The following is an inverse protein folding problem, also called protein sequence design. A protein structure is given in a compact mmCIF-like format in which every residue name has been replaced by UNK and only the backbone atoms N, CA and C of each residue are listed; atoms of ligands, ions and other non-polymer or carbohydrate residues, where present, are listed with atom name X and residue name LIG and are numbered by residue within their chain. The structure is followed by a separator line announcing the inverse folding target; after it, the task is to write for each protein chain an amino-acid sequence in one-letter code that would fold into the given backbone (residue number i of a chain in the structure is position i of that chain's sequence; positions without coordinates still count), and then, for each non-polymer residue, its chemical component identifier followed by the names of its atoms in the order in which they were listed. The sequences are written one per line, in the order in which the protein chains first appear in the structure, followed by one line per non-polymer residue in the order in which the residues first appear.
data_IF_942214707329
#
_entry.id   IF_942214707329
#
_cell.length_a   1.000
_cell.length_b   1.000
_cell.length_c   1.000
_cell.angle_alpha   90.00
_cell.angle_beta   90.00
_cell.angle_gamma   90.00
#
_symmetry.space_group_name_H-M   'P 1'
#
loop_
_entity.id
_entity.type
_entity.pdbx_description
1 polymer ?
#
# COMPACT_ATOMS: atom_id res chain seq x y z
N UNK A 1 9.76 52.31 -17.66
CA UNK A 1 11.01 51.92 -17.11
C UNK A 1 11.23 51.22 -15.37
N UNK A 2 11.53 49.86 -15.65
CA UNK A 2 11.10 49.10 -14.08
C UNK A 2 12.10 49.18 -13.02
N UNK A 3 11.07 49.63 -11.95
CA UNK A 3 11.93 49.19 -10.69
C UNK A 3 11.77 47.93 -10.27
N UNK A 4 12.85 47.60 -9.64
CA UNK A 4 14.02 46.62 -9.04
C UNK A 4 12.20 45.82 -8.05
N UNK A 5 12.03 44.35 -8.34
CA UNK A 5 11.39 43.55 -6.77
C UNK A 5 12.31 42.25 -6.77
N UNK A 6 12.41 42.78 -5.31
CA UNK A 6 11.94 41.65 -4.57
C UNK A 6 12.64 39.69 -5.04
N UNK A 7 14.05 40.16 -4.44
CA UNK A 7 14.39 38.30 -4.00
C UNK A 7 12.92 37.73 -2.71
N UNK A 8 12.82 36.59 -3.49
CA UNK A 8 11.91 35.94 -3.17
C UNK A 8 12.16 34.29 -3.43
N UNK A 9 12.96 33.73 -1.83
CA UNK A 9 13.07 32.53 -1.71
C UNK A 9 12.44 31.79 -1.49
N UNK A 10 11.87 31.27 -3.11
CA UNK A 10 11.29 30.25 -3.25
C UNK A 10 11.81 28.89 -2.42
N UNK A 11 11.69 29.19 -1.38
CA UNK A 11 12.18 27.77 -0.59
C UNK A 11 11.30 26.44 -1.52
N UNK A 12 12.10 25.51 -2.61
CA UNK A 12 12.11 24.35 -3.08
C UNK A 12 11.76 23.69 -2.28
N UNK A 13 10.73 23.45 -1.73
CA UNK A 13 10.48 21.85 -0.99
C UNK A 13 11.28 21.06 -2.09
N UNK A 14 12.19 20.90 -1.73
CA UNK A 14 13.26 19.53 -2.21
C UNK A 14 12.98 18.22 -1.82
N UNK A 15 11.95 18.03 -3.70
CA UNK A 15 11.52 17.07 -3.48
C UNK A 15 12.22 15.78 -3.06
N UNK A 16 12.47 15.14 -1.97
CA UNK A 16 12.93 14.73 -1.99
C UNK A 16 12.86 12.98 -2.83
N UNK A 17 14.00 13.01 -3.41
CA UNK A 17 13.83 12.16 -4.77
C UNK A 17 13.68 10.65 -3.38
N UNK A 18 13.15 9.82 -4.07
CA UNK A 18 13.23 8.43 -2.82
C UNK A 18 14.19 7.69 -3.18
N UNK A 19 15.65 8.17 -2.37
CA UNK A 19 16.67 7.87 -2.57
C UNK A 19 16.65 6.20 -2.00
N UNK A 20 16.63 5.46 -2.56
CA UNK A 20 16.58 4.00 -2.87
C UNK A 20 15.44 3.44 -2.53
N UNK A 21 14.61 2.58 -3.58
CA UNK A 21 13.71 1.89 -3.63
C UNK A 21 14.19 0.45 -2.93
N UNK A 22 12.98 0.36 -1.61
CA UNK A 22 12.66 -0.28 -0.64
C UNK A 22 11.73 -1.44 -1.66
N UNK A 23 12.35 -2.59 -0.15
CA UNK A 23 11.39 -3.89 -1.05
C UNK A 23 11.27 -4.15 0.34
N UNK A 24 10.07 -5.61 0.19
CA UNK A 24 9.60 -6.32 1.94
C UNK A 24 9.35 -7.58 0.89
N UNK A 25 9.15 -8.88 1.62
CA UNK A 25 9.16 -9.72 1.25
C UNK A 25 8.11 -10.51 1.83
N UNK A 26 6.99 -11.32 1.13
CA UNK A 26 6.58 -12.33 1.86
C UNK A 26 6.62 -13.51 2.00
N UNK A 27 6.36 -14.20 3.21
CA UNK A 27 6.59 -15.42 3.13
C UNK A 27 5.82 -16.16 3.63
N UNK A 28 5.56 -17.74 3.03
CA UNK A 28 4.27 -18.56 3.34
C UNK A 28 4.59 -19.44 4.89
N UNK A 29 3.93 -18.80 5.82
CA UNK A 29 4.15 -19.57 7.12
C UNK A 29 3.24 -20.82 6.90
N UNK A 30 4.20 -22.10 6.71
CA UNK A 30 3.97 -23.44 6.82
C UNK A 30 5.20 -24.36 6.15
N UNK A 31 5.76 -23.91 5.32
CA UNK A 31 6.80 -24.32 4.49
C UNK A 31 8.65 -23.80 4.33
N UNK A 32 8.95 -24.43 5.36
CA UNK A 32 10.30 -24.41 5.54
C UNK A 32 10.98 -23.59 5.08
N UNK A 33 11.18 -24.07 3.51
CA UNK A 33 12.03 -23.76 2.30
C UNK A 33 10.70 -22.92 1.35
N UNK A 34 9.91 -22.12 1.44
CA UNK A 34 8.75 -21.68 0.78
C UNK A 34 9.44 -20.70 0.19
N UNK A 35 9.25 -20.39 -1.46
CA UNK A 35 9.51 -19.26 -1.79
C UNK A 35 9.01 -17.60 -1.31
N UNK A 36 10.05 -17.07 -1.60
CA UNK A 36 9.94 -15.45 -1.08
C UNK A 36 9.76 -14.51 -2.30
N UNK A 37 8.49 -13.93 -1.87
CA UNK A 37 7.79 -13.09 -2.87
C UNK A 37 8.22 -11.98 -2.50
N UNK A 38 9.18 -11.06 -3.39
CA UNK A 38 9.87 -9.71 -3.03
C UNK A 38 8.92 -8.80 -3.65
N UNK A 39 8.67 -7.38 -3.09
CA UNK A 39 7.69 -6.23 -3.31
C UNK A 39 8.51 -5.38 -3.31
N UNK A 40 8.11 -4.34 -4.51
CA UNK A 40 8.73 -2.79 -4.48
C UNK A 40 8.11 -2.23 -3.14
N UNK A 41 8.90 -0.82 -2.98
CA UNK A 41 8.26 0.58 -2.06
C UNK A 41 7.56 1.12 -3.24
N UNK A 42 7.33 0.93 -4.41
CA UNK A 42 6.86 2.23 -5.48
C UNK A 42 5.59 2.05 -5.70
N UNK A 43 4.68 0.60 -5.63
CA UNK A 43 4.04 0.13 -5.90
C UNK A 43 2.75 -0.43 -4.63
N UNK A 44 1.29 -0.16 -4.85
CA UNK A 44 0.16 -0.93 -4.31
C UNK A 44 0.18 -2.49 -4.65
N UNK A 45 0.34 -3.36 -3.95
CA UNK A 45 -0.23 -4.58 -4.35
C UNK A 45 -1.96 -5.13 -3.59
N UNK A 46 -2.70 -6.03 -4.21
CA UNK A 46 -3.56 -6.54 -4.47
C UNK A 46 -3.52 -7.98 -3.79
N UNK A 47 -3.91 -8.27 -3.13
CA UNK A 47 -4.17 -9.98 -2.85
C UNK A 47 -5.34 -10.53 -3.10
N UNK A 48 -5.54 -11.75 -3.64
CA UNK A 48 -7.08 -12.29 -3.70
C UNK A 48 -6.86 -14.00 -4.68
N UNK A 49 -7.93 -14.14 -5.00
CA UNK A 49 -8.08 -15.90 -5.50
C UNK A 49 -8.05 -15.66 -6.45
N UNK A 50 -8.20 -14.45 -7.26
CA UNK A 50 -8.55 -14.37 -9.09
C UNK A 50 -7.30 -13.22 -9.78
N UNK A 51 -6.45 -14.45 -10.61
CA UNK A 51 -5.62 -13.55 -11.31
C UNK A 51 -5.75 -12.33 -12.26
N UNK A 52 -7.29 -11.73 -12.40
CA UNK A 52 -7.70 -11.04 -13.17
C UNK A 52 -7.49 -9.64 -12.55
N UNK A 53 -7.81 -9.46 -11.29
CA UNK A 53 -7.75 -8.15 -10.47
C UNK A 53 -6.74 -7.85 -9.30
N UNK A 54 -6.05 -9.54 -8.90
CA UNK A 54 -5.40 -9.43 -7.58
C UNK A 54 -3.78 -9.76 -8.39
N UNK A 55 -2.59 -8.82 -7.81
CA UNK A 55 -0.89 -8.74 -8.04
C UNK A 55 -0.68 -10.51 -7.18
N UNK A 56 -1.31 -10.68 -6.69
CA UNK A 56 -1.04 -11.57 -5.66
C UNK A 56 -1.98 -12.79 -5.33
N UNK A 57 -1.90 -13.96 -5.46
CA UNK A 57 -3.11 -14.86 -5.99
C UNK A 57 -2.42 -15.95 -4.67
N UNK A 58 -3.60 -15.97 -3.93
CA UNK A 58 -3.62 -17.15 -3.09
C UNK A 58 -4.44 -17.70 -3.25
N UNK A 59 -4.42 -19.02 -3.18
CA UNK A 59 -5.90 -20.11 -3.60
C UNK A 59 -6.22 -20.64 -2.37
N UNK A 60 -6.69 -19.88 -1.45
CA UNK A 60 -7.26 -19.98 0.45
C UNK A 60 -8.37 -20.13 -0.43
N UNK A 61 -9.56 -21.19 0.09
CA UNK A 61 -10.71 -20.94 0.00
C UNK A 61 -11.71 -19.55 1.44
N UNK A 62 -10.85 -18.89 2.23
CA UNK A 62 -11.19 -18.10 3.19
C UNK A 62 -10.91 -16.78 2.19
N UNK A 63 -9.98 -17.11 0.90
CA UNK A 63 -9.60 -15.47 0.27
C UNK A 63 -10.88 -14.98 -0.65
N UNK A 64 -10.86 -13.79 -0.85
CA UNK A 64 -12.25 -13.46 -1.78
C UNK A 64 -11.43 -13.88 -3.35
N UNK A 65 -12.65 -13.88 -3.97
CA UNK A 65 -12.46 -14.26 -5.36
C UNK A 65 -11.82 -12.85 -5.87
N UNK A 66 -12.02 -11.82 -5.58
CA UNK A 66 -11.49 -10.46 -6.24
C UNK A 66 -10.36 -10.12 -5.17
N UNK A 67 -10.20 -8.92 -5.45
CA UNK A 67 -9.62 -8.38 -4.27
C UNK A 67 -9.68 -8.22 -2.76
N UNK A 68 -9.35 -9.30 -2.12
CA UNK A 68 -9.03 -9.63 -0.71
C UNK A 68 -8.64 -8.22 0.62
N UNK A 69 -7.49 -7.96 0.06
CA UNK A 69 -6.84 -7.21 0.90
C UNK A 69 -5.61 -5.99 -0.15
N UNK A 70 -5.44 -4.78 0.43
CA UNK A 70 -4.19 -4.21 -0.54
C UNK A 70 -3.25 -3.95 0.82
N UNK A 71 -2.10 -3.80 -0.28
CA UNK A 71 -0.81 -3.47 0.57
C UNK A 71 0.37 -2.81 -0.22
N UNK A 72 0.99 -2.07 0.88
CA UNK A 72 1.69 -1.02 0.53
C UNK A 72 3.10 -0.56 1.61
N UNK A 73 4.01 -0.18 0.64
CA UNK A 73 5.44 -0.01 1.60
C UNK A 73 6.00 1.40 1.29
N UNK A 74 5.35 2.14 2.32
CA UNK A 74 5.49 4.03 2.27
C UNK A 74 7.16 3.35 2.13
N UNK A 75 7.69 4.37 1.30
CA UNK A 75 9.16 4.33 0.89
C UNK A 75 9.25 5.66 1.89
N UNK A 76 8.62 6.24 2.47
CA UNK A 76 9.11 7.52 3.84
C UNK A 76 9.90 7.45 4.57
N UNK A 77 8.37 6.25 5.53
CA UNK A 77 8.55 6.27 6.90
C UNK A 77 8.97 4.21 6.98
N UNK A 78 9.58 3.99 5.80
CA UNK A 78 10.07 2.10 5.56
C UNK A 78 8.66 1.54 6.67
N UNK A 79 6.97 2.04 6.62
CA UNK A 79 6.15 1.08 6.91
C UNK A 79 5.65 0.09 5.96
N UNK A 80 4.68 -0.58 6.19
CA UNK A 80 3.68 -1.37 5.29
C UNK A 80 2.56 -1.54 5.76
N UNK A 81 2.23 -0.69 4.94
CA UNK A 81 0.31 -0.14 5.34
C UNK A 81 -0.56 -1.43 4.27
N UNK A 82 -0.98 -2.47 4.91
CA UNK A 82 -2.55 -3.14 5.06
C UNK A 82 -4.09 -2.73 5.01
N UNK A 83 -4.49 -2.81 4.17
CA UNK A 83 -6.04 -2.73 4.25
C UNK A 83 -6.58 -3.67 3.72
N UNK A 84 -7.76 -3.82 4.92
CA UNK A 84 -8.88 -5.10 4.62
C UNK A 84 -9.82 -4.35 3.61
N UNK A 85 -9.73 -4.93 2.51
CA UNK A 85 -10.42 -5.04 1.15
C UNK A 85 -9.42 -4.31 0.33
N UNK A 86 -9.84 -3.04 -0.72
CA UNK A 86 -8.96 -2.16 -1.47
C UNK A 86 -9.84 -0.95 -1.77
N UNK A 87 -8.56 0.07 -1.51
CA UNK A 87 -9.05 1.96 -2.02
C UNK A 87 -8.35 2.02 -2.78
N UNK A 88 -7.60 1.72 -4.10
CA UNK A 88 -6.78 2.38 -5.04
C UNK A 88 -7.13 1.14 -6.47
N UNK A 89 -7.38 1.65 -7.68
CA UNK A 89 -7.35 0.97 -8.52
C UNK A 89 -5.59 0.80 -8.70
N UNK A 90 -4.99 -0.32 -9.48
CA UNK A 90 -3.64 -0.58 -9.59
C UNK A 90 -2.82 -0.13 -10.13
N UNK A 91 -3.28 1.35 -10.72
CA UNK A 91 -2.35 2.56 -11.12
C UNK A 91 -2.31 3.46 -10.63
N UNK A 92 -3.15 3.82 -9.02
CA UNK A 92 -3.19 4.93 -8.48
C UNK A 92 -1.49 5.12 -8.25
N UNK A 93 -1.50 6.62 -8.33
CA UNK A 93 -0.29 7.76 -7.97
C UNK A 93 0.04 7.15 -6.39
N UNK A 94 1.76 7.39 -5.78
CA UNK A 94 2.17 6.85 -4.73
C UNK A 94 1.30 7.87 -3.94
N UNK A 95 1.40 9.36 -4.22
CA UNK A 95 1.04 10.42 -3.70
C UNK A 95 -0.27 10.25 -2.86
N UNK A 96 -0.93 9.57 -3.68
CA UNK A 96 -2.67 9.30 -3.63
C UNK A 96 -2.89 8.24 -2.91
N UNK A 97 -1.99 7.29 -3.10
CA UNK A 97 -1.88 5.94 -1.79
C UNK A 97 -1.68 6.47 -0.56
N UNK A 98 -0.50 7.16 -0.46
CA UNK A 98 -0.33 7.79 0.47
C UNK A 98 -1.15 8.57 1.74
N UNK A 99 -1.69 9.49 0.39
CA UNK A 99 -2.79 10.52 1.02
C UNK A 99 -3.80 9.46 1.70
N UNK A 100 -4.40 8.48 0.75
CA UNK A 100 -5.88 7.86 1.47
C UNK A 100 -5.14 6.71 2.56
N UNK A 101 -3.78 6.15 2.71
CA UNK A 101 -3.62 5.21 3.68
C UNK A 101 -3.62 6.15 5.06
N UNK A 102 -3.04 7.43 5.08
CA UNK A 102 -2.88 8.35 5.91
C UNK A 102 -3.97 9.18 6.37
N UNK A 103 -5.00 9.55 5.92
CA UNK A 103 -6.26 10.09 6.29
C UNK A 103 -7.07 9.96 7.12
N UNK A 104 -6.78 8.22 7.48
CA UNK A 104 -7.70 7.19 7.77
C UNK A 104 -9.26 7.27 7.65
N UNK A 105 -9.32 7.52 6.05
CA UNK A 105 -10.10 8.46 5.50
C UNK A 105 -11.41 7.78 5.34
N UNK A 106 -12.56 7.72 4.94
CA UNK A 106 -14.24 7.09 4.72
C UNK A 106 -14.04 7.66 3.43
N UNK A 107 -13.23 6.56 2.33
CA UNK A 107 -13.32 6.42 1.33
C UNK A 107 -14.63 5.57 1.37
N UNK A 108 -15.94 5.75 1.36
CA UNK A 108 -17.21 5.87 1.62
C UNK A 108 -17.16 4.17 0.23
N UNK A 109 -16.12 4.23 -0.80
CA UNK A 109 -16.10 3.40 -1.70
C UNK A 109 -15.12 1.41 -1.50
N UNK A 110 -14.47 1.64 0.16
CA UNK A 110 -13.90 1.12 -0.24
C UNK A 110 -14.61 -0.48 -0.03
N UNK A 111 -14.33 -1.56 -0.65
CA UNK A 111 -14.86 -2.76 -0.40
C UNK A 111 -14.11 -3.76 0.26
N UNK A 112 -14.69 -3.78 1.84
CA UNK A 112 -14.05 -4.42 2.64
C UNK A 112 -14.07 -6.17 2.06
N UNK A 113 -13.26 -6.93 2.72
CA UNK A 113 -13.31 -8.29 2.79
C UNK A 113 -14.11 -8.98 3.53
N UNK A 114 -14.83 -10.42 2.74
CA UNK A 114 -15.51 -10.98 3.66
C UNK A 114 -15.61 -11.60 4.97
N UNK A 115 -14.16 -12.38 5.47
CA UNK A 115 -13.69 -12.95 5.93
C UNK A 115 -12.44 -12.02 7.05
N UNK A 116 -12.56 -10.71 6.59
CA UNK A 116 -11.90 -10.40 7.68
C UNK A 116 -10.16 -9.86 6.92
N UNK A 117 -9.36 -9.58 7.26
CA UNK A 117 -7.52 -9.87 7.52
C UNK A 117 -7.33 -9.58 8.76
N UNK A 118 -5.95 -10.34 9.11
CA UNK A 118 -5.51 -9.91 10.07
C UNK A 118 -4.06 -10.17 10.58
N UNK A 119 -3.78 -9.21 11.37
CA UNK A 119 -2.24 -9.40 11.57
C UNK A 119 -1.83 -9.35 13.04
N UNK A 120 -1.00 -10.37 13.32
CA UNK A 120 -0.76 -11.14 14.48
C UNK A 120 -2.35 -11.03 15.27
N UNK A 121 -2.79 -12.07 14.37
CA UNK A 121 -4.23 -12.38 16.10
C UNK A 121 -5.26 -11.05 15.44
N UNK A 122 -5.11 -9.70 15.29
CA UNK A 122 -5.96 -8.63 15.53
C UNK A 122 -6.22 -8.16 14.14
N UNK A 123 -7.75 -7.76 14.18
CA UNK A 123 -8.53 -7.82 12.89
C UNK A 123 -8.19 -6.35 12.55
N UNK A 124 -7.66 -6.32 11.08
CA UNK A 124 -6.83 -5.30 10.65
C UNK A 124 -8.48 -3.95 10.41
N UNK A 125 -8.69 -3.18 11.12
CA UNK A 125 -9.71 -2.09 10.59
C UNK A 125 -9.44 -1.45 9.73
N UNK A 126 -9.84 -0.49 8.80
CA UNK A 126 -9.32 0.16 7.74
C UNK A 126 -8.18 0.68 7.69
N UNK A 127 -7.47 0.89 7.00
CA UNK A 127 -6.19 1.27 7.22
C UNK A 127 -4.96 0.93 8.24
N UNK A 128 -4.98 -0.01 8.60
CA UNK A 128 -3.95 -0.20 9.70
C UNK A 128 -2.83 -0.12 9.26
N UNK A 129 -1.59 -0.01 9.82
CA UNK A 129 -0.43 0.34 9.70
C UNK A 129 0.49 -1.20 10.29
N UNK A 130 0.52 -2.27 9.91
CA UNK A 130 1.44 -3.52 10.15
C UNK A 130 3.24 -2.82 10.05
N UNK A 131 3.28 -2.60 11.94
CA UNK A 131 4.74 -2.44 12.59
C UNK A 131 5.81 -3.71 12.22
#
# INVERSE_FOLDING_TARGET
MECNEGNSDHGAKRECQPSRLGFFHLRHLGEPAGDLICLRSDRVYTVGRGRRHCDLVLLHRCISRNRHCQSFLDGSDRKLRLNDGFLFPRRSHIREIRRGFQAGSQCSNARVSLNGVFVNGRRVRQGAVAE
#
